data_IF_629664518422
#
_entry.id   IF_629664518422
#
_cell.length_a   1.000
_cell.length_b   1.000
_cell.length_c   1.000
_cell.angle_alpha   90.00
_cell.angle_beta   90.00
_cell.angle_gamma   90.00
#
_symmetry.space_group_name_H-M   'P 1'
#
loop_
_entity.id
_entity.type
_entity.pdbx_description
1 polymer ?
#
# COMPACT_ATOMS: atom_id res chain seq x y z
N UNK A 1 -24.70 3.58 2.09
CA UNK A 1 -23.99 1.83 1.75
C UNK A 1 -22.79 2.60 2.32
N UNK A 2 -22.58 1.80 3.44
CA UNK A 2 -20.91 1.28 3.53
C UNK A 2 -20.30 0.77 2.99
N UNK A 3 -19.53 1.01 1.74
CA UNK A 3 -18.95 0.28 0.39
C UNK A 3 -17.41 -0.03 1.08
N UNK A 4 -16.93 -1.27 0.87
CA UNK A 4 -15.94 -1.96 1.38
C UNK A 4 -15.01 -1.49 -0.06
N UNK A 5 -14.04 -0.97 0.00
CA UNK A 5 -12.95 -0.77 -0.82
C UNK A 5 -11.71 -1.74 -1.46
N UNK A 6 -11.48 -1.88 -2.10
CA UNK A 6 -9.80 -2.48 -2.53
C UNK A 6 -9.08 -0.87 -2.69
N UNK A 7 -7.64 -1.47 -2.23
CA UNK A 7 -6.34 -0.51 -2.33
C UNK A 7 -6.09 -0.59 -3.76
N UNK A 8 -6.06 0.67 -4.07
CA UNK A 8 -5.41 0.74 -5.81
C UNK A 8 -4.09 1.64 -5.82
N UNK A 9 -2.64 1.34 -6.46
CA UNK A 9 -2.38 0.11 -6.64
C UNK A 9 -2.56 -0.92 -5.28
N UNK A 10 -2.36 -2.03 -5.77
CA UNK A 10 -2.19 -3.12 -4.47
C UNK A 10 -0.82 -3.29 -4.05
N UNK A 11 -0.76 -3.57 -2.73
CA UNK A 11 0.51 -3.17 -2.08
C UNK A 11 1.58 -5.05 -2.51
N UNK A 12 2.32 -4.76 -3.25
CA UNK A 12 2.84 -5.93 -3.78
C UNK A 12 4.52 -5.88 -3.10
N UNK A 13 5.15 -6.92 -2.74
CA UNK A 13 6.08 -7.39 -2.25
C UNK A 13 7.15 -8.55 -2.91
N UNK A 14 8.18 -8.59 -2.74
CA UNK A 14 8.98 -9.41 -2.75
C UNK A 14 10.03 -9.47 -1.19
N UNK A 15 9.93 -11.17 -1.03
CA UNK A 15 10.78 -11.39 0.00
C UNK A 15 11.97 -12.06 -0.54
N UNK A 16 13.09 -12.00 0.45
CA UNK A 16 14.58 -12.82 -0.03
C UNK A 16 14.89 -12.92 1.30
N UNK A 17 16.06 -14.24 1.41
CA UNK A 17 17.13 -14.24 2.40
C UNK A 17 16.26 -14.91 3.82
N UNK A 18 14.69 -15.30 3.35
CA UNK A 18 13.78 -16.10 4.60
C UNK A 18 14.98 -17.53 4.41
N UNK A 19 15.29 -18.64 5.54
CA UNK A 19 15.68 -19.72 5.93
C UNK A 19 14.63 -20.40 5.03
N UNK A 20 14.89 -21.21 3.96
CA UNK A 20 13.93 -22.11 3.40
C UNK A 20 12.85 -22.86 3.61
N UNK A 21 13.62 -23.25 5.26
CA UNK A 21 13.09 -24.67 5.59
C UNK A 21 12.19 -24.47 7.13
N UNK A 22 11.89 -22.80 7.41
CA UNK A 22 11.40 -22.10 8.26
C UNK A 22 10.26 -21.99 7.68
N UNK A 23 9.00 -22.09 8.48
CA UNK A 23 7.90 -21.45 8.11
C UNK A 23 7.56 -19.76 8.79
N UNK A 24 6.56 -19.15 8.35
CA UNK A 24 6.72 -17.56 7.91
C UNK A 24 4.79 -17.55 7.79
N UNK A 25 4.46 -16.56 8.53
CA UNK A 25 2.91 -15.74 8.33
C UNK A 25 3.63 -14.25 7.43
N UNK A 26 3.50 -14.13 6.29
CA UNK A 26 3.52 -12.72 5.68
C UNK A 26 2.16 -11.77 6.15
N UNK A 27 1.70 -11.13 6.70
CA UNK A 27 0.79 -10.25 7.36
C UNK A 27 1.01 -8.44 6.99
N UNK A 28 -0.13 -7.88 6.94
CA UNK A 28 -0.32 -6.37 6.85
C UNK A 28 -0.93 -6.00 7.41
N UNK A 29 -0.59 -5.08 8.10
CA UNK A 29 -1.55 -3.61 8.59
C UNK A 29 -1.43 -2.21 7.95
N UNK A 30 -1.78 -1.17 8.86
CA UNK A 30 -2.17 -0.13 8.39
C UNK A 30 -2.60 0.54 9.37
N UNK A 31 -1.24 1.62 9.97
CA UNK A 31 -1.07 2.49 10.90
C UNK A 31 -1.39 3.82 10.46
N UNK A 32 -2.15 4.57 11.40
CA UNK A 32 -2.29 6.10 11.73
C UNK A 32 -1.12 6.48 11.35
N UNK A 33 -0.07 7.94 10.67
CA UNK A 33 0.58 8.82 10.32
C UNK A 33 0.69 10.02 11.34
N UNK A 34 -0.21 10.31 11.42
CA UNK A 34 -0.40 11.45 12.65
C UNK A 34 -2.18 11.54 13.29
N UNK A 35 -1.88 12.06 13.99
CA UNK A 35 -3.35 12.10 14.69
C UNK A 35 -3.99 13.12 14.48
N UNK A 36 -4.17 13.68 13.06
CA UNK A 36 -4.56 14.88 12.12
C UNK A 36 -5.71 14.66 11.47
N UNK A 37 -7.19 15.07 11.14
CA UNK A 37 -7.74 15.37 10.16
C UNK A 37 -7.22 16.26 9.42
N UNK A 38 -7.74 15.85 7.90
CA UNK A 38 -7.44 16.60 6.92
C UNK A 38 -8.53 17.17 6.31
N UNK A 39 -8.53 18.56 5.77
CA UNK A 39 -9.32 18.69 4.09
C UNK A 39 -8.37 19.03 2.78
N UNK A 40 -9.04 18.84 1.84
CA UNK A 40 -8.54 18.91 0.87
C UNK A 40 -9.11 20.89 0.20
N UNK A 41 -8.54 21.41 -0.20
CA UNK A 41 -9.05 22.52 -0.14
C UNK A 41 -8.58 22.99 -2.23
N UNK A 42 -9.85 22.97 -2.72
CA UNK A 42 -10.03 23.26 -4.55
C UNK A 42 -9.41 23.88 -4.83
N UNK A 43 -9.17 25.62 -4.44
CA UNK A 43 -8.75 26.46 -5.35
C UNK A 43 -7.12 26.70 -4.98
N UNK A 44 -6.66 25.85 -4.20
CA UNK A 44 -4.94 25.70 -4.28
C UNK A 44 -4.60 24.47 -4.11
N UNK A 45 -5.57 23.76 -4.66
CA UNK A 45 -4.94 22.08 -5.09
C UNK A 45 -3.97 21.45 -3.86
N UNK A 46 -4.66 21.50 -2.39
CA UNK A 46 -3.79 21.20 -1.91
C UNK A 46 -4.52 20.65 -0.34
N UNK A 47 -3.42 19.52 0.35
CA UNK A 47 -4.38 19.01 1.55
C UNK A 47 -3.72 20.43 2.68
N UNK A 48 -4.88 20.65 3.20
CA UNK A 48 -4.53 21.22 4.87
C UNK A 48 -5.02 20.33 5.79
N UNK A 49 -4.33 20.59 7.49
CA UNK A 49 -4.64 20.12 8.26
C UNK A 49 -6.28 21.19 8.67
N UNK A 50 -7.43 20.22 9.49
CA UNK A 50 -8.45 20.12 9.18
C UNK A 50 -9.21 20.48 11.00
N UNK A 51 -8.27 19.43 11.60
CA UNK A 51 -8.11 19.15 13.64
C UNK A 51 -7.62 18.24 13.69
N UNK A 52 -7.80 18.14 14.80
CA UNK A 52 -7.00 17.18 15.59
C UNK A 52 -7.91 16.26 15.84
N UNK A 53 -7.73 14.60 15.83
CA UNK A 53 -8.37 13.12 15.87
C UNK A 53 -7.07 12.04 16.78
N UNK A 54 -8.34 11.85 17.75
CA UNK A 54 -7.78 10.36 19.01
C UNK A 54 -8.03 9.44 17.89
N UNK A 55 -7.23 8.52 17.67
CA UNK A 55 -7.09 7.60 16.66
C UNK A 55 -7.01 6.01 17.83
N UNK A 56 -6.96 6.71 19.31
CA UNK A 56 -7.07 5.31 20.18
C UNK A 56 -8.55 4.69 20.37
N UNK A 57 -9.53 4.80 19.66
CA UNK A 57 -10.51 4.53 19.19
C UNK A 57 -10.83 3.13 18.17
N UNK A 58 -9.60 3.22 17.49
CA UNK A 58 -9.51 1.98 16.27
C UNK A 58 -8.90 1.02 16.17
N UNK A 59 -9.42 0.22 16.95
CA UNK A 59 -8.35 -0.97 16.81
C UNK A 59 -7.72 -1.32 15.77
N UNK A 60 -5.96 -1.64 15.57
CA UNK A 60 -5.74 -1.81 14.14
C UNK A 60 -5.83 -3.40 14.21
N UNK A 61 -6.03 -3.93 12.96
CA UNK A 61 -6.67 -4.87 12.40
C UNK A 61 -5.47 -5.47 11.56
N UNK A 62 -4.72 -6.61 11.87
CA UNK A 62 -3.84 -6.91 10.80
C UNK A 62 -4.54 -8.32 10.01
N UNK A 63 -4.27 -7.86 8.92
CA UNK A 63 -4.63 -8.72 7.80
C UNK A 63 -3.45 -10.27 7.47
N UNK A 64 -3.70 -10.90 7.58
CA UNK A 64 -2.86 -12.40 7.32
C UNK A 64 -3.33 -12.84 5.43
N UNK A 65 -1.70 -12.53 5.24
CA UNK A 65 -2.10 -13.25 3.60
C UNK A 65 -2.32 -14.79 3.92
N UNK A 66 -3.65 -15.21 2.86
CA UNK A 66 -4.40 -16.25 2.87
C UNK A 66 -3.36 -17.31 2.46
N UNK A 67 -2.14 -17.44 1.97
CA UNK A 67 -1.33 -18.61 1.38
C UNK A 67 -0.42 -18.77 3.03
N UNK A 68 -0.47 -18.07 4.26
CA UNK A 68 0.05 -18.03 5.26
C UNK A 68 -0.34 -19.61 6.08
N UNK A 69 0.16 -20.52 7.21
CA UNK A 69 1.96 -20.26 7.22
C UNK A 69 2.40 -20.70 5.55
N UNK A 70 3.47 -20.33 5.40
CA UNK A 70 4.13 -21.00 4.41
C UNK A 70 5.69 -20.69 4.20
N UNK A 71 6.25 -22.14 3.84
CA UNK A 71 7.96 -21.97 4.44
C UNK A 71 8.81 -20.82 3.53
N UNK A 72 9.89 -20.42 4.07
CA UNK A 72 10.53 -19.39 3.51
C UNK A 72 11.28 -19.34 1.78
N UNK A 73 11.00 -20.71 1.49
CA UNK A 73 11.91 -20.82 -0.01
C UNK A 73 10.40 -21.01 -0.64
N UNK A 74 8.89 -21.26 -0.15
CA UNK A 74 7.86 -20.54 -0.76
C UNK A 74 7.72 -19.40 -0.98
N UNK A 75 7.71 -18.35 0.10
CA UNK A 75 7.53 -17.44 -0.04
C UNK A 75 8.58 -16.49 -0.52
N UNK A 76 9.45 -16.80 -0.74
CA UNK A 76 10.98 -16.73 -1.74
C UNK A 76 10.89 -16.29 -3.22
N UNK A 77 9.71 -17.36 -3.65
CA UNK A 77 9.44 -18.10 -5.62
C UNK A 77 9.15 -16.69 -5.96
N UNK A 78 8.03 -16.37 -5.87
CA UNK A 78 7.28 -15.11 -6.34
C UNK A 78 7.13 -13.87 -5.67
N UNK A 79 6.48 -12.61 -5.74
CA UNK A 79 5.70 -11.52 -5.57
C UNK A 79 4.30 -11.86 -5.15
N UNK A 80 4.73 -11.77 -3.92
CA UNK A 80 3.22 -11.74 -2.69
C UNK A 80 2.51 -9.94 -3.28
N UNK A 81 1.36 -10.44 -2.69
CA UNK A 81 0.23 -9.53 -3.59
C UNK A 81 -1.01 -9.39 -2.42
N UNK A 82 -1.11 -8.20 -1.91
CA UNK A 82 -2.13 -7.70 -0.95
C UNK A 82 -3.33 -7.34 -1.51
N UNK A 83 -4.13 -8.30 -2.98
CA UNK A 83 -5.16 -7.02 -3.53
C UNK A 83 -6.12 -7.57 -3.24
N UNK A 84 -6.37 -8.61 -2.39
CA UNK A 84 -7.87 -8.74 -1.55
C UNK A 84 -8.10 -8.07 -0.35
N UNK A 85 -6.84 -7.16 0.20
CA UNK A 85 -6.94 -6.23 0.98
C UNK A 85 -8.53 -5.65 0.98
N UNK A 86 -9.06 -5.53 2.04
CA UNK A 86 -10.67 -4.25 1.64
C UNK A 86 -10.33 -3.41 2.84
N UNK A 87 -10.66 -2.32 2.16
CA UNK A 87 -10.52 -0.79 3.62
C UNK A 87 -12.37 -0.65 4.02
N UNK A 88 -12.67 -0.18 5.11
CA UNK A 88 -14.12 0.34 5.00
C UNK A 88 -13.72 1.86 6.20
N UNK A 89 -15.06 2.22 6.31
CA UNK A 89 -15.03 2.96 7.36
C UNK A 89 -16.34 2.27 8.41
N UNK A 90 -17.04 0.94 8.02
CA UNK A 90 -17.80 1.06 9.27
C UNK A 90 -17.11 0.63 10.24
N UNK A 91 -17.03 1.42 11.64
CA UNK A 91 -16.03 0.70 12.59
C UNK A 91 -16.88 -0.67 13.53
N UNK A 92 -17.92 -1.07 13.03
CA UNK A 92 -18.47 -2.28 13.50
C UNK A 92 -18.73 -3.82 12.48
N UNK A 93 -17.18 -3.26 11.54
CA UNK A 93 -16.80 -4.46 10.50
C UNK A 93 -16.97 -5.58 11.26
N UNK A 94 -17.77 -6.86 10.88
CA UNK A 94 -17.52 -8.25 11.10
C UNK A 94 -16.90 -9.10 10.14
N UNK A 95 -16.62 -8.33 9.42
CA UNK A 95 -16.09 -9.16 8.03
C UNK A 95 -14.18 -9.39 7.81
N UNK A 96 -13.83 -8.67 9.12
CA UNK A 96 -12.20 -8.80 9.19
C UNK A 96 -11.49 -7.87 8.32
N UNK A 97 -12.12 -6.75 7.54
CA UNK A 97 -12.07 -5.72 6.71
C UNK A 97 -10.93 -4.55 7.54
N UNK A 98 -9.94 -4.25 7.04
CA UNK A 98 -9.25 -3.01 8.09
C UNK A 98 -10.13 -1.68 7.56
N UNK A 99 -10.39 -1.18 8.97
CA UNK A 99 -11.08 -0.43 9.73
C UNK A 99 -10.65 1.14 9.44
N UNK A 100 -10.83 2.26 8.40
CA UNK A 100 -9.94 3.34 8.46
C UNK A 100 -10.80 4.34 8.59
N UNK A 101 -10.89 5.57 9.64
CA UNK A 101 -10.86 6.33 9.56
C UNK A 101 -11.04 7.87 8.01
N UNK A 102 -12.12 8.53 7.28
CA UNK A 102 -12.12 9.00 5.99
C UNK A 102 -11.04 9.99 6.53
N UNK A 103 -10.15 10.89 5.64
CA UNK A 103 -9.46 12.21 5.66
C UNK A 103 -8.79 11.97 6.39
N UNK A 104 -7.98 11.30 7.03
CA UNK A 104 -6.87 11.06 7.62
C UNK A 104 -5.66 10.21 6.81
N UNK A 105 -4.54 10.07 7.22
CA UNK A 105 -3.40 9.65 6.56
C UNK A 105 -2.93 8.26 7.55
N UNK A 106 -2.62 7.16 6.61
CA UNK A 106 -2.54 6.23 6.98
C UNK A 106 -0.93 5.58 6.33
N UNK A 107 -0.01 4.39 6.79
CA UNK A 107 1.06 3.94 6.41
C UNK A 107 0.86 2.72 6.31
N UNK A 108 0.53 1.70 4.97
CA UNK A 108 0.60 -0.16 5.47
C UNK A 108 1.97 -0.34 5.73
N UNK A 109 2.00 -1.20 6.73
CA UNK A 109 2.98 -1.81 6.99
C UNK A 109 3.02 -3.51 6.51
N UNK A 110 4.10 -3.97 6.37
CA UNK A 110 4.21 -5.30 6.08
C UNK A 110 5.18 -6.76 7.00
N UNK A 111 4.58 -6.99 7.70
CA UNK A 111 5.21 -8.02 8.84
C UNK A 111 5.65 -9.28 7.98
N UNK A 112 6.86 -9.52 8.55
CA UNK A 112 7.50 -11.52 8.48
C UNK A 112 7.33 -11.70 9.98
N UNK A 113 6.75 -12.72 10.05
CA UNK A 113 6.29 -13.35 11.76
C UNK A 113 6.60 -15.22 11.32
N UNK A 114 8.12 -15.30 11.69
CA UNK A 114 8.49 -16.48 11.61
C UNK A 114 7.41 -17.70 13.06
N UNK A 115 6.94 -18.38 12.27
CA UNK A 115 6.15 -19.27 13.10
C UNK A 115 6.84 -20.23 13.93
N UNK A 116 6.57 -19.88 15.29
CA UNK A 116 6.49 -20.65 16.63
C UNK A 116 6.67 -22.12 15.87
N UNK A 117 7.48 -23.24 16.87
CA UNK A 117 7.35 -24.48 17.02
C UNK A 117 6.06 -24.73 17.87
N UNK A 118 4.62 -25.20 17.58
CA UNK A 118 3.73 -25.38 18.59
C UNK A 118 2.61 -26.24 17.66
N UNK A 119 1.89 -27.17 18.79
CA UNK A 119 1.14 -28.04 18.06
C UNK A 119 -0.07 -27.58 17.79
N UNK A 120 -0.42 -26.35 17.85
CA UNK A 120 -1.58 -25.56 17.56
C UNK A 120 -1.50 -24.38 16.22
N UNK A 121 -2.44 -24.55 15.08
CA UNK A 121 -2.58 -23.31 14.03
C UNK A 121 -3.01 -22.16 15.02
N UNK A 122 -2.00 -21.24 15.24
CA UNK A 122 -2.59 -19.69 15.73
C UNK A 122 -2.85 -19.15 14.96
N UNK A 123 -4.25 -18.62 15.06
CA UNK A 123 -4.78 -17.76 14.13
C UNK A 123 -4.15 -16.48 15.04
N UNK A 124 -3.50 -15.66 14.22
CA UNK A 124 -2.81 -14.43 14.22
C UNK A 124 -3.76 -13.01 14.07
N UNK A 125 -4.50 -13.05 15.15
CA UNK A 125 -5.64 -11.40 15.39
C UNK A 125 -4.49 -10.37 15.36
N UNK A 126 -3.21 -10.51 16.49
CA UNK A 126 -2.60 -9.41 16.40
C UNK A 126 -0.94 -9.69 16.21
N UNK A 127 -0.35 -9.06 16.62
CA UNK A 127 1.97 -9.01 15.95
C UNK A 127 1.99 -9.65 17.12
N UNK A 128 2.94 -10.79 17.32
CA UNK A 128 3.48 -11.45 18.27
C UNK A 128 4.28 -10.88 18.94
N UNK A 129 4.85 -11.10 20.21
CA UNK A 129 6.16 -10.41 20.81
C UNK A 129 7.15 -10.52 20.25
N UNK A 130 7.13 -11.64 19.73
CA UNK A 130 8.77 -11.77 19.49
C UNK A 130 8.51 -12.78 17.73
N UNK A 131 9.89 -12.38 17.02
CA UNK A 131 9.39 -13.49 15.72
C UNK A 131 8.97 -12.27 14.91
N UNK A 132 8.72 -11.42 14.96
CA UNK A 132 7.92 -10.39 13.93
C UNK A 132 9.16 -9.31 13.28
N UNK A 133 9.23 -9.32 11.87
CA UNK A 133 9.97 -8.19 11.19
C UNK A 133 9.49 -7.48 10.62
N UNK A 134 9.03 -6.08 10.88
CA UNK A 134 8.23 -5.16 10.31
C UNK A 134 8.93 -3.96 9.56
N UNK A 135 8.19 -3.61 7.89
CA UNK A 135 8.64 -3.08 7.12
C UNK A 135 7.91 -2.12 6.55
N UNK A 136 8.20 -0.85 6.44
CA UNK A 136 7.82 0.33 6.09
C UNK A 136 8.07 0.80 5.03
N UNK A 137 7.05 1.55 4.08
CA UNK A 137 7.94 2.24 2.97
C UNK A 137 7.00 3.78 2.79
N UNK A 138 7.80 4.17 2.80
CA UNK A 138 7.14 5.88 3.13
C UNK A 138 6.69 6.13 1.70
N UNK A 139 6.51 5.75 0.70
CA UNK A 139 5.95 5.93 -0.64
C UNK A 139 4.32 5.57 -0.61
N UNK A 140 4.27 4.33 0.37
CA UNK A 140 2.82 4.10 0.42
C UNK A 140 2.26 4.28 1.13
N UNK A 141 2.31 5.64 1.49
CA UNK A 141 1.64 6.29 2.45
C UNK A 141 0.48 7.14 1.20
N UNK A 142 -0.83 7.11 1.83
CA UNK A 142 -2.01 7.82 1.52
C UNK A 142 -3.00 8.53 2.61
N UNK A 143 -4.10 9.10 1.52
CA UNK A 143 -5.33 9.87 2.76
C UNK A 143 -6.67 9.01 2.14
N UNK A 144 -6.99 8.49 3.27
CA UNK A 144 -7.97 7.97 3.20
C UNK A 144 -9.33 9.27 2.80
N UNK A 145 -10.49 8.47 1.69
CA UNK A 145 -11.58 9.41 0.99
C UNK A 145 -13.05 8.61 1.12
N UNK A 146 -13.80 9.19 1.28
CA UNK A 146 -15.12 8.25 0.59
C UNK A 146 -15.54 8.75 -0.60
N UNK A 147 -14.51 9.88 -1.29
CA UNK A 147 -14.91 10.60 -2.75
C UNK A 147 -13.50 11.26 -3.01
N UNK A 148 -12.88 10.65 -4.12
CA UNK A 148 -11.68 11.37 -4.72
C UNK A 148 -11.92 13.08 -4.64
N UNK A 149 -11.22 13.65 -3.47
CA UNK A 149 -10.69 15.37 -3.89
C UNK A 149 -9.76 15.52 -4.84
N UNK A 150 -8.95 15.04 -5.20
CA UNK A 150 -7.81 15.69 -6.57
C UNK A 150 -8.09 14.82 -7.75
N UNK A 151 -8.71 15.86 -8.66
CA UNK A 151 -9.45 14.98 -10.04
C UNK A 151 -7.73 14.34 -10.98
N UNK A 152 -6.84 14.60 -10.34
CA UNK A 152 -6.02 14.29 -11.37
C UNK A 152 -5.78 12.80 -11.14
N UNK A 153 -5.96 12.41 -9.40
CA UNK A 153 -5.82 11.55 -8.96
C UNK A 153 -6.94 10.67 -9.47
N UNK A 154 -8.31 11.13 -9.83
CA UNK A 154 -9.34 10.20 -10.32
C UNK A 154 -8.94 9.82 -11.84
N UNK A 155 -8.70 10.97 -12.57
CA UNK A 155 -7.78 10.36 -13.63
C UNK A 155 -6.66 8.87 -13.71
N UNK A 156 -5.89 9.23 -12.77
CA UNK A 156 -4.58 8.80 -12.94
C UNK A 156 -5.19 7.46 -12.59
N UNK A 157 -6.23 7.23 -11.27
CA UNK A 157 -6.90 5.61 -11.50
C UNK A 157 -8.21 5.07 -12.24
N UNK A 158 -8.78 6.09 -13.47
CA UNK A 158 -9.27 5.28 -14.58
C UNK A 158 -8.07 5.07 -15.55
N UNK A 159 -7.03 5.71 -15.54
CA UNK A 159 -6.06 5.41 -16.75
C UNK A 159 -5.32 3.82 -16.21
N UNK A 160 -5.21 3.84 -15.44
CA UNK A 160 -4.25 2.76 -14.09
C UNK A 160 -4.78 1.51 -14.24
N UNK A 161 -6.09 1.49 -13.33
CA UNK A 161 -6.81 0.47 -12.61
C UNK A 161 -7.27 -0.18 -14.30
N UNK A 162 -7.26 -1.62 -13.95
CA UNK A 162 -8.35 -2.16 -15.27
C UNK A 162 -9.27 -2.81 -15.09
N UNK A 163 -10.01 -2.55 -13.82
CA UNK A 163 -11.83 -2.27 -13.45
C UNK A 163 -12.19 -1.00 -13.72
N UNK A 164 -11.44 -0.02 -14.11
CA UNK A 164 -11.66 1.16 -14.78
C UNK A 164 -11.97 1.84 -15.91
N UNK A 165 -11.34 0.69 -16.86
CA UNK A 165 -11.37 0.97 -18.24
C UNK A 165 -12.11 1.50 -18.88
N UNK A 166 -13.48 1.26 -18.29
CA UNK A 166 -15.20 1.56 -19.68
C UNK A 166 -15.43 3.24 -19.32
N UNK A 167 -14.41 3.84 -17.97
CA UNK A 167 -14.43 5.69 -18.18
C UNK A 167 -13.40 6.02 -18.57
N UNK A 168 -12.00 5.29 -19.10
CA UNK A 168 -11.27 5.91 -20.38
C UNK A 168 -11.88 6.59 -21.52
N UNK A 169 -11.57 7.55 -22.00
CA UNK A 169 -11.77 8.76 -23.06
C UNK A 169 -12.13 7.51 -23.91
N UNK A 170 -13.13 7.10 -24.67
CA UNK A 170 -12.80 5.95 -25.66
C UNK A 170 -12.17 7.08 -27.37
N UNK A 171 -12.41 8.21 -27.39
CA UNK A 171 -11.86 8.76 -28.70
C UNK A 171 -11.74 10.45 -28.92
N UNK A 172 -11.36 11.05 -27.61
CA UNK A 172 -11.26 12.48 -28.21
C UNK A 172 -10.14 13.16 -28.43
N UNK A 173 -9.95 13.02 -29.39
CA UNK A 173 -8.96 13.83 -30.08
C UNK A 173 -7.92 13.53 -30.60
N UNK A 174 -7.40 13.01 -31.23
CA UNK A 174 -5.85 12.41 -32.24
C UNK A 174 -5.24 13.50 -32.69
N UNK A 175 -5.76 15.08 -32.52
CA UNK A 175 -5.21 16.25 -33.20
C UNK A 175 -5.35 17.46 -33.37
N UNK A 176 -6.40 17.37 -31.57
CA UNK A 176 -5.94 19.35 -31.48
C UNK A 176 -5.10 19.40 -29.79
N UNK A 177 -5.00 18.19 -29.41
CA UNK A 177 -4.10 18.43 -28.24
C UNK A 177 -2.33 18.18 -28.35
N UNK A 178 -2.22 17.76 -29.76
CA UNK A 178 -0.27 18.14 -29.71
C UNK A 178 0.14 19.60 -29.38
N UNK A 179 -0.60 20.80 -30.19
CA UNK A 179 -0.50 22.37 -29.16
C UNK A 179 0.12 22.69 -28.31
N UNK A 180 -0.75 22.26 -27.28
CA UNK A 180 -0.46 22.37 -25.56
C UNK A 180 0.43 21.26 -24.93
N UNK A 181 0.71 19.93 -25.26
CA UNK A 181 0.98 19.05 -24.88
C UNK A 181 2.43 18.78 -25.17
N UNK A 182 2.62 19.42 -26.42
CA UNK A 182 4.25 19.49 -27.03
C UNK A 182 5.38 20.69 -26.07
N UNK A 183 4.57 21.11 -24.96
CA UNK A 183 5.55 22.06 -23.90
C UNK A 183 6.29 21.42 -22.93
N UNK A 184 5.63 20.11 -22.90
CA UNK A 184 6.72 19.12 -21.69
C UNK A 184 7.33 17.72 -22.50
N UNK A 185 8.77 17.51 -22.58
CA UNK A 185 9.23 16.50 -22.88
C UNK A 185 9.13 15.03 -22.43
N UNK A 186 7.94 14.40 -22.84
CA UNK A 186 7.58 13.44 -22.57
C UNK A 186 7.41 12.24 -23.94
N UNK A 187 7.85 12.33 -24.73
CA UNK A 187 8.06 10.53 -25.89
C UNK A 187 8.52 9.80 -25.16
N UNK A 188 7.38 8.63 -24.82
CA UNK A 188 7.96 6.99 -24.76
C UNK A 188 8.38 6.56 -26.07
N UNK A 189 9.46 5.65 -25.86
CA UNK A 189 8.75 4.12 -26.07
C UNK A 189 9.77 2.87 -25.51
N UNK A 190 8.94 2.06 -24.57
CA UNK A 190 9.50 0.82 -24.34
C UNK A 190 10.91 0.70 -23.96
N UNK A 191 11.22 0.84 -22.49
CA UNK A 191 12.20 0.97 -21.83
C UNK A 191 12.19 1.25 -20.46
N UNK A 192 11.44 -0.09 -19.59
CA UNK A 192 11.31 0.02 -18.06
C UNK A 192 13.18 0.05 -17.56
N UNK A 193 13.77 1.44 -17.77
CA UNK A 193 14.77 1.20 -17.24
C UNK A 193 14.66 1.80 -15.67
N UNK A 194 14.71 0.56 -14.83
CA UNK A 194 14.37 0.65 -13.78
C UNK A 194 16.05 0.78 -12.91
N UNK A 195 16.21 1.93 -12.50
CA UNK A 195 17.85 2.29 -11.89
C UNK A 195 17.80 1.84 -10.35
N UNK A 196 18.66 0.94 -10.45
CA UNK A 196 19.08 0.54 -8.66
C UNK A 196 19.36 1.75 -8.05
N UNK A 197 19.27 1.84 -6.94
CA UNK A 197 19.00 2.69 -5.83
C UNK A 197 20.03 1.82 -4.58
N UNK A 198 21.30 2.65 -4.91
CA UNK A 198 21.81 1.51 -3.19
C UNK A 198 22.12 2.74 -2.59
N UNK A 199 21.34 2.18 -0.99
CA UNK A 199 22.54 3.71 0.14
C UNK A 199 23.52 2.87 0.78
N UNK A 200 24.67 3.07 0.60
CA UNK A 200 25.61 3.08 1.27
C UNK A 200 24.98 3.34 3.09
N UNK A 201 25.53 2.51 3.85
CA UNK A 201 24.94 2.61 5.49
C UNK A 201 26.72 2.15 6.10
N UNK A 202 27.84 3.27 6.20
CA UNK A 202 28.85 3.01 7.34
C UNK A 202 28.03 2.05 8.85
N UNK A 203 28.82 0.91 8.78
CA UNK A 203 28.30 0.53 10.24
C UNK A 203 28.64 -0.75 10.32
N UNK A 204 29.11 -1.52 10.70
CA UNK A 204 29.81 -3.10 10.79
C UNK A 204 28.54 -4.18 11.04
N UNK A 205 27.83 -5.11 10.81
CA UNK A 205 27.08 -6.06 10.72
C UNK A 205 26.50 -6.77 9.60
N UNK A 206 26.87 -8.04 9.08
CA UNK A 206 25.72 -8.57 8.42
C UNK A 206 25.18 -7.96 7.14
N UNK A 207 25.36 -7.72 6.32
CA UNK A 207 24.88 -7.02 5.05
C UNK A 207 23.64 -7.77 4.75
N UNK A 208 22.48 -7.04 4.86
CA UNK A 208 21.37 -7.51 3.54
C UNK A 208 20.90 -6.73 2.51
N UNK A 209 21.31 -6.93 1.66
CA UNK A 209 21.37 -5.85 0.10
C UNK A 209 19.68 -6.05 -0.01
N UNK A 210 19.03 -4.98 0.62
CA UNK A 210 17.56 -4.86 0.13
C UNK A 210 17.25 -4.42 -1.93
N UNK A 211 16.77 -5.06 -2.13
CA UNK A 211 16.00 -4.59 -3.50
C UNK A 211 14.61 -4.67 -3.56
N UNK A 212 14.12 -3.63 -3.36
CA UNK A 212 12.61 -3.64 -3.18
C UNK A 212 12.46 -2.22 -4.16
N UNK A 213 11.28 -2.74 -4.94
CA UNK A 213 10.31 -2.21 -6.22
C UNK A 213 9.06 -1.66 -5.36
N UNK A 214 8.33 -0.81 -4.74
CA UNK A 214 7.35 -0.47 -4.46
C UNK A 214 6.81 0.61 -5.01
N UNK A 215 5.92 0.91 -6.24
CA UNK A 215 5.25 1.93 -6.59
C UNK A 215 3.87 1.98 -6.35
N UNK A 216 4.16 3.08 -4.98
CA UNK A 216 3.45 3.80 -4.74
C UNK A 216 3.94 5.36 -5.10
N UNK A 217 2.62 5.69 -5.76
CA UNK A 217 3.04 6.99 -6.58
C UNK A 217 2.29 8.05 -5.12
N UNK A 218 3.17 8.74 -4.90
CA UNK A 218 3.16 10.34 -4.15
C UNK A 218 3.05 11.06 -5.39
N UNK A 219 2.21 11.68 -5.46
CA UNK A 219 2.67 13.28 -6.05
C UNK A 219 1.60 14.00 -5.16
N UNK A 220 2.82 14.94 -4.27
CA UNK A 220 2.29 15.89 -3.01
C UNK A 220 0.94 16.80 -3.90
#
# INVERSE_FOLDING_TARGET
LILSTRMFPSIRVKVRNLDPTEQYHIAMDIMPVDSKRYRYVYHSSQWMVAGNTDHSCITPRLYVHPDSPSSGETWMRQVISFDRVKLTNNEMDDKGHIILQSMHKYKPRVHVIVREPGPEPVLLTSLPARGVHTFTFPETQFTTVTAYQNQQITKLKIDRNPFAKGFRDPGRNRGVLDGILESYPWRSPFGLDLKPFSLELQGTERQITHCFKALIIKYL
#
